data_IF_203045928236
#
_entry.id   IF_203045928236
#
_cell.length_a   1.000
_cell.length_b   1.000
_cell.length_c   1.000
_cell.angle_alpha   90.00
_cell.angle_beta   90.00
_cell.angle_gamma   90.00
#
_symmetry.space_group_name_H-M   'P 1'
#
loop_
_entity.id
_entity.type
_entity.pdbx_description
1 polymer ?
#
# COMPACT_ATOMS: atom_id res chain seq x y z
N UNK A 1 -52.11 40.20 5.95
CA UNK A 1 -51.25 39.11 5.26
C UNK A 1 -49.88 39.22 6.11
N UNK A 2 -49.42 38.09 6.67
CA UNK A 2 -48.14 37.34 7.31
C UNK A 2 -47.01 37.88 6.05
N UNK A 3 -46.15 39.13 6.97
CA UNK A 3 -44.64 39.25 5.95
C UNK A 3 -44.07 38.20 5.80
N UNK A 4 -43.50 37.36 5.07
CA UNK A 4 -43.23 36.23 4.64
C UNK A 4 -41.25 36.71 4.96
N UNK A 5 -40.60 37.04 6.15
CA UNK A 5 -39.27 37.41 6.07
C UNK A 5 -38.68 36.12 5.95
N UNK A 6 -38.43 36.21 4.69
CA UNK A 6 -36.80 35.45 4.05
C UNK A 6 -35.85 35.34 4.91
N UNK A 7 -35.73 34.12 5.93
CA UNK A 7 -34.39 34.24 6.85
C UNK A 7 -32.95 34.25 5.34
N UNK A 8 -32.41 34.55 5.14
CA UNK A 8 -31.18 34.51 3.85
C UNK A 8 -30.54 32.96 4.70
N UNK A 9 -30.70 32.11 3.53
CA UNK A 9 -30.03 31.05 3.79
C UNK A 9 -28.80 31.18 3.99
N UNK A 10 -27.66 31.61 5.13
CA UNK A 10 -26.37 31.35 5.02
C UNK A 10 -25.48 30.34 4.69
N UNK A 11 -25.25 30.17 3.26
CA UNK A 11 -24.55 29.27 2.53
C UNK A 11 -23.43 29.31 3.19
N UNK A 12 -22.74 28.50 3.69
CA UNK A 12 -22.31 27.51 4.35
C UNK A 12 -20.52 28.11 3.51
N UNK A 13 -19.71 28.90 4.22
CA UNK A 13 -19.01 28.98 3.36
C UNK A 13 -17.96 28.37 2.51
N UNK A 14 -17.83 28.46 1.51
CA UNK A 14 -17.07 27.49 0.43
C UNK A 14 -15.82 27.11 1.20
N UNK A 15 -15.15 25.96 1.76
CA UNK A 15 -14.16 25.43 2.14
C UNK A 15 -12.74 26.28 1.49
N UNK A 16 -12.24 27.04 2.32
CA UNK A 16 -11.03 27.72 1.83
C UNK A 16 -9.72 25.93 1.38
N UNK A 17 -8.85 26.71 0.29
CA UNK A 17 -7.89 25.56 0.04
C UNK A 17 -7.08 25.42 1.44
N UNK A 18 -6.84 25.92 2.15
CA UNK A 18 -6.11 25.75 3.35
C UNK A 18 -6.86 24.64 4.56
N UNK A 19 -7.90 24.90 4.22
CA UNK A 19 -8.59 23.48 4.80
C UNK A 19 -8.34 22.62 4.31
N UNK A 20 -7.90 22.05 3.12
CA UNK A 20 -7.93 20.49 2.31
C UNK A 20 -6.75 20.39 2.33
N UNK A 21 -5.93 21.11 2.93
CA UNK A 21 -4.08 20.60 3.33
C UNK A 21 -3.69 20.03 5.06
N UNK A 22 -5.21 20.12 5.49
CA UNK A 22 -4.69 20.06 6.95
C UNK A 22 -4.30 18.48 7.46
N UNK A 23 -2.62 18.64 8.19
CA UNK A 23 -2.54 17.37 8.29
C UNK A 23 -2.19 17.00 10.23
N UNK A 24 -2.20 15.99 10.49
CA UNK A 24 -1.79 15.58 11.60
C UNK A 24 -0.59 15.93 12.21
N UNK A 25 -0.25 16.58 13.73
CA UNK A 25 0.47 16.77 13.76
C UNK A 25 2.15 15.11 13.90
N UNK A 26 2.89 15.46 13.44
CA UNK A 26 3.99 14.45 13.06
C UNK A 26 4.94 14.03 14.60
N UNK A 27 5.51 13.38 14.56
CA UNK A 27 6.67 12.91 15.95
C UNK A 27 7.95 12.65 14.71
N UNK A 28 9.08 13.14 15.21
CA UNK A 28 10.24 12.93 14.35
C UNK A 28 10.73 11.54 15.35
N UNK A 29 10.78 10.28 14.34
CA UNK A 29 11.41 9.14 14.88
C UNK A 29 12.89 8.61 14.38
N UNK A 30 13.34 8.01 15.27
CA UNK A 30 14.76 7.70 15.10
C UNK A 30 14.95 6.58 13.65
N UNK A 31 15.94 6.04 12.96
CA UNK A 31 15.58 4.49 12.28
C UNK A 31 15.90 2.98 13.66
N UNK A 32 15.94 3.53 14.24
CA UNK A 32 15.87 2.22 15.53
C UNK A 32 14.30 1.93 15.52
N UNK A 33 13.82 2.69 15.47
CA UNK A 33 11.94 2.39 15.63
C UNK A 33 11.81 0.98 14.97
N UNK A 34 12.31 0.98 13.53
CA UNK A 34 11.95 -0.29 12.91
C UNK A 34 11.71 -1.43 13.34
N UNK A 35 13.38 -1.29 14.36
CA UNK A 35 12.98 -3.07 14.96
C UNK A 35 11.75 -3.25 15.84
N UNK A 36 11.74 -2.37 16.74
CA UNK A 36 10.57 -2.30 17.61
C UNK A 36 9.69 -2.43 16.73
N UNK A 37 8.73 -2.00 15.65
CA UNK A 37 7.78 -1.97 14.68
C UNK A 37 7.11 -3.45 14.56
N UNK A 38 8.74 -3.99 14.06
CA UNK A 38 8.86 -5.52 13.43
C UNK A 38 8.27 -6.32 14.76
N UNK A 39 8.86 -5.97 15.86
CA UNK A 39 8.69 -7.10 16.80
C UNK A 39 7.45 -6.90 17.72
N UNK A 40 6.88 -5.61 17.65
CA UNK A 40 5.73 -5.66 18.22
C UNK A 40 4.67 -6.13 17.05
N UNK A 41 4.99 -5.93 15.57
CA UNK A 41 4.38 -6.54 15.05
C UNK A 41 4.02 -8.07 14.80
N UNK A 42 5.05 -8.69 15.37
CA UNK A 42 5.13 -10.00 15.23
C UNK A 42 4.61 -10.69 16.53
N UNK A 43 4.82 -9.77 17.60
CA UNK A 43 3.85 -10.41 18.93
C UNK A 43 2.45 -10.13 18.58
N UNK A 44 2.29 -9.42 17.71
CA UNK A 44 0.51 -8.95 17.29
C UNK A 44 0.28 -10.37 16.50
N UNK A 45 0.95 -10.90 15.57
CA UNK A 45 0.31 -11.92 14.68
C UNK A 45 1.05 -13.16 15.68
N UNK A 46 1.74 -13.40 16.72
CA UNK A 46 1.62 -14.48 17.37
C UNK A 46 0.60 -14.48 18.21
N UNK A 47 0.36 -13.27 18.49
CA UNK A 47 -1.16 -13.40 19.55
C UNK A 47 -2.53 -13.86 18.93
N UNK A 48 -2.35 -13.79 17.44
CA UNK A 48 -3.64 -13.80 17.13
C UNK A 48 -3.47 -14.49 15.47
N UNK A 49 -2.57 -15.89 15.76
CA UNK A 49 -2.07 -16.41 14.67
C UNK A 49 -3.02 -16.84 13.27
N UNK A 50 -4.41 -17.42 13.50
CA UNK A 50 -5.40 -17.68 12.40
C UNK A 50 -6.06 -16.60 11.84
N UNK A 51 -6.01 -16.05 12.58
CA UNK A 51 -6.44 -14.38 12.16
C UNK A 51 -5.85 -13.64 10.96
N UNK A 52 -4.84 -13.61 11.68
CA UNK A 52 -3.31 -12.64 10.84
C UNK A 52 -2.91 -13.91 9.53
N UNK A 53 -2.91 -15.20 9.64
CA UNK A 53 -2.67 -16.12 8.63
C UNK A 53 -3.60 -16.25 7.69
N UNK A 54 -4.83 -16.08 7.89
CA UNK A 54 -6.11 -16.14 7.12
C UNK A 54 -5.33 -15.34 5.82
N UNK A 55 -5.69 -13.75 6.42
CA UNK A 55 -5.19 -12.83 5.46
C UNK A 55 -4.25 -13.52 4.32
N UNK A 56 -3.09 -13.67 4.80
CA UNK A 56 -1.58 -13.81 4.55
C UNK A 56 -1.83 -15.24 3.63
N UNK A 57 -2.67 -16.12 4.18
CA UNK A 57 -2.98 -17.18 2.78
C UNK A 57 -4.09 -16.53 1.71
N UNK A 58 -5.13 -15.77 2.20
CA UNK A 58 -5.42 -14.97 0.52
C UNK A 58 -4.24 -14.59 -0.04
N UNK A 59 -3.34 -13.36 0.62
CA UNK A 59 -2.55 -13.35 -0.60
C UNK A 59 -1.94 -14.04 -1.45
N UNK A 60 -0.94 -15.20 -0.78
CA UNK A 60 -0.35 -16.30 -0.93
C UNK A 60 -1.34 -17.01 -2.46
N UNK A 61 -2.84 -17.13 -2.12
CA UNK A 61 -3.58 -17.81 -3.28
C UNK A 61 -3.64 -16.99 -4.27
N UNK A 62 -4.06 -15.61 -4.16
CA UNK A 62 -4.46 -14.45 -4.82
C UNK A 62 -2.89 -14.51 -5.63
N UNK A 63 -1.30 -14.26 -5.26
CA UNK A 63 0.01 -14.25 -6.18
C UNK A 63 -0.15 -15.77 -6.88
N UNK A 64 -0.25 -16.48 -6.15
CA UNK A 64 -0.05 -18.17 -7.18
C UNK A 64 -1.31 -18.07 -8.16
N UNK A 65 -2.45 -17.56 -8.07
CA UNK A 65 -3.07 -17.69 -8.95
C UNK A 65 -2.41 -16.53 -10.31
N UNK A 66 -2.20 -15.38 -10.35
CA UNK A 66 -1.68 -14.50 -10.92
C UNK A 66 -0.57 -15.02 -11.43
N UNK A 67 0.63 -15.87 -10.63
CA UNK A 67 1.24 -16.51 -11.72
C UNK A 67 1.55 -17.63 -12.57
N UNK A 68 0.38 -18.29 -12.26
CA UNK A 68 -0.34 -19.34 -13.39
C UNK A 68 -0.54 -18.94 -14.03
N UNK A 69 -1.58 -18.09 -14.01
CA UNK A 69 -2.57 -17.70 -15.13
C UNK A 69 -1.57 -16.56 -16.06
N UNK A 70 -0.49 -15.58 -15.19
CA UNK A 70 0.09 -15.09 -16.68
C UNK A 70 1.24 -15.79 -17.04
N UNK A 71 1.66 -17.34 -16.29
CA UNK A 71 2.52 -17.72 -16.92
C UNK A 71 1.46 -18.72 -18.42
N UNK A 72 0.56 -18.89 -18.50
CA UNK A 72 -0.38 -19.23 -19.49
C UNK A 72 -0.54 -18.40 -20.70
N UNK A 73 -0.98 -17.12 -19.96
CA UNK A 73 -1.48 -15.94 -21.05
C UNK A 73 -0.14 -14.67 -20.94
N UNK A 74 0.59 -14.74 -20.99
CA UNK A 74 1.47 -13.51 -21.12
C UNK A 74 0.85 -12.17 -21.24
N UNK A 75 0.48 -11.93 -22.53
CA UNK A 75 -1.40 -11.00 -22.49
C UNK A 75 -1.43 -10.55 -21.55
N UNK A 76 -2.19 -11.65 -20.72
CA UNK A 76 -3.04 -10.33 -19.24
C UNK A 76 -1.73 -11.13 -18.18
N UNK A 77 -1.21 -10.87 -18.33
CA UNK A 77 -0.12 -10.80 -16.99
C UNK A 77 0.03 -9.10 -16.31
N UNK A 78 -0.39 -8.11 -17.35
CA UNK A 78 -0.06 -6.83 -16.57
C UNK A 78 -1.68 -6.82 -16.19
N UNK A 79 -2.72 -7.16 -16.83
CA UNK A 79 -4.17 -7.12 -16.50
C UNK A 79 -4.48 -7.99 -14.86
N UNK A 80 -3.52 -8.91 -14.87
CA UNK A 80 -3.63 -9.48 -13.38
C UNK A 80 -3.41 -9.10 -12.50
N UNK A 81 -1.89 -8.29 -12.72
CA UNK A 81 -1.11 -7.62 -11.93
C UNK A 81 -1.86 -6.22 -11.36
N UNK A 82 -2.25 -6.06 -12.36
CA UNK A 82 -3.09 -4.82 -11.82
C UNK A 82 -4.41 -5.06 -10.69
N UNK A 83 -5.03 -6.07 -11.22
CA UNK A 83 -5.99 -6.41 -10.15
C UNK A 83 -5.59 -7.01 -8.84
N UNK A 84 -4.45 -7.27 -8.49
CA UNK A 84 -3.85 -7.86 -7.48
C UNK A 84 -3.72 -6.41 -6.46
N UNK A 85 -2.84 -5.71 -7.25
CA UNK A 85 -2.60 -4.37 -6.35
C UNK A 85 -3.98 -3.48 -6.13
N UNK A 86 -5.23 -4.09 -6.86
CA UNK A 86 -6.21 -3.24 -5.97
C UNK A 86 -6.73 -4.17 -5.02
N UNK A 87 -6.93 -5.39 -4.97
CA UNK A 87 -7.20 -6.44 -3.91
C UNK A 87 -6.33 -5.71 -2.73
N UNK A 88 -4.96 -5.45 -2.48
CA UNK A 88 -4.01 -5.68 -1.74
C UNK A 88 -4.81 -4.81 -0.44
N UNK A 89 -5.12 -3.41 -0.60
CA UNK A 89 -5.14 -2.56 0.45
C UNK A 89 -6.71 -2.59 1.03
N UNK A 90 -7.54 -3.63 0.26
CA UNK A 90 -8.63 -4.22 1.50
C UNK A 90 -8.19 -5.46 1.96
N UNK A 91 -7.09 -6.17 1.45
CA UNK A 91 -6.74 -7.40 2.46
C UNK A 91 -5.71 -7.30 3.45
N UNK A 92 -5.11 -6.14 3.54
CA UNK A 92 -4.06 -4.68 4.37
C UNK A 92 -5.06 -4.03 5.40
N UNK A 93 -6.14 -3.80 5.15
CA UNK A 93 -7.54 -3.20 6.09
C UNK A 93 -8.03 -3.88 7.13
N UNK A 94 -7.98 -5.28 6.88
CA UNK A 94 -8.23 -6.26 7.92
C UNK A 94 -7.30 -6.59 9.18
N UNK A 95 -6.16 -6.68 8.13
CA UNK A 95 -4.86 -6.80 9.45
C UNK A 95 -4.35 -5.92 10.40
N UNK A 96 -4.68 -4.16 9.77
CA UNK A 96 -5.02 -2.77 10.54
C UNK A 96 -5.43 -3.21 11.61
N UNK A 97 -6.96 -3.42 11.15
CA UNK A 97 -8.34 -3.58 12.12
C UNK A 97 -7.64 -4.49 13.29
N UNK A 98 -6.86 -5.46 12.92
CA UNK A 98 -6.82 -6.36 14.34
C UNK A 98 -5.94 -6.07 15.48
N UNK A 99 -4.83 -5.10 14.55
CA UNK A 99 -3.63 -4.75 15.31
C UNK A 99 -4.11 -3.30 16.04
N UNK A 100 -5.28 -2.69 15.64
CA UNK A 100 -6.38 -1.55 16.23
C UNK A 100 -7.09 -1.80 17.22
N UNK A 101 -7.96 -3.13 17.20
CA UNK A 101 -8.50 -4.04 18.32
C UNK A 101 -7.64 -4.06 19.38
N UNK A 102 -6.17 -4.54 19.11
CA UNK A 102 -6.05 -5.45 20.11
C UNK A 102 -4.62 -4.01 20.88
N UNK A 103 -4.95 -2.98 20.45
CA UNK A 103 -4.15 -1.49 20.87
C UNK A 103 -5.01 -1.34 21.43
N UNK A 104 -5.90 -0.91 21.34
CA UNK A 104 -7.39 -0.81 22.09
C UNK A 104 -8.13 -1.45 23.56
N UNK A 105 -7.29 -2.68 23.45
CA UNK A 105 -7.56 -3.92 25.06
C UNK A 105 -8.79 -4.70 24.49
N UNK A 106 -9.33 -4.38 23.19
CA UNK A 106 -10.52 -4.97 23.04
C UNK A 106 -10.39 -6.52 22.21
N UNK A 107 -11.14 -7.45 23.16
CA UNK A 107 -11.33 -8.91 21.92
C UNK A 107 -11.27 -8.66 20.71
N UNK A 108 -9.89 -9.25 20.10
CA UNK A 108 -10.02 -9.59 18.55
C UNK A 108 -11.50 -10.14 17.87
N UNK A 109 -11.75 -9.31 17.52
CA UNK A 109 -12.93 -10.08 16.62
C UNK A 109 -12.61 -9.57 14.72
N UNK A 110 -12.40 -10.78 14.61
CA UNK A 110 -12.03 -11.24 13.15
C UNK A 110 -13.71 -11.06 12.10
N UNK A 111 -14.58 -10.74 12.63
CA UNK A 111 -15.79 -10.58 11.96
C UNK A 111 -15.73 -9.21 11.35
N UNK A 112 -15.64 -8.83 12.15
CA UNK A 112 -15.30 -6.88 12.84
C UNK A 112 -14.27 -6.34 11.81
N UNK A 113 -13.38 -7.30 11.51
CA UNK A 113 -11.77 -6.99 10.95
C UNK A 113 -12.23 -7.46 9.21
N UNK A 114 -13.38 -7.81 8.98
CA UNK A 114 -13.89 -8.36 7.50
C UNK A 114 -14.73 -7.19 6.99
N UNK A 115 -15.24 -6.44 8.14
CA UNK A 115 -16.62 -5.77 7.86
C UNK A 115 -15.73 -4.20 7.91
N UNK A 116 -13.99 -3.85 7.68
CA UNK A 116 -13.40 -2.74 8.24
C UNK A 116 -13.74 -1.87 7.20
N UNK A 117 -13.92 -2.37 6.01
CA UNK A 117 -14.60 -0.82 5.32
C UNK A 117 -15.14 -0.43 5.41
N UNK A 118 -15.77 -0.70 6.07
CA UNK A 118 -17.70 0.10 6.43
C UNK A 118 -17.47 0.88 7.19
N UNK A 119 -16.11 1.60 8.11
CA UNK A 119 -15.84 2.36 9.35
C UNK A 119 -15.88 3.89 8.35
N UNK A 120 -14.93 3.78 7.12
CA UNK A 120 -14.55 4.42 6.22
C UNK A 120 -14.74 4.45 4.71
N UNK A 121 -16.02 3.70 4.60
CA UNK A 121 -15.96 3.20 2.77
C UNK A 121 -15.41 4.06 1.68
N UNK A 122 -16.19 5.67 1.69
CA UNK A 122 -15.53 6.12 0.73
C UNK A 122 -14.30 6.56 0.63
N UNK A 123 -13.53 6.71 2.03
CA UNK A 123 -12.64 7.51 2.01
C UNK A 123 -11.64 5.93 1.85
N UNK A 124 -11.57 5.14 2.01
CA UNK A 124 -10.85 3.97 2.00
C UNK A 124 -10.98 4.20 0.04
N UNK A 125 -12.15 3.53 -0.23
CA UNK A 125 -12.70 3.96 -1.97
C UNK A 125 -11.80 4.78 -2.42
N UNK A 126 -11.43 6.06 -2.47
CA UNK A 126 -10.87 7.05 -2.90
C UNK A 126 -9.73 6.71 -2.53
N UNK A 127 -8.98 6.24 -1.80
CA UNK A 127 -7.35 6.03 -1.82
C UNK A 127 -7.24 4.54 -2.57
N UNK A 128 -8.04 3.48 -2.35
CA UNK A 128 -8.44 2.48 -3.85
C UNK A 128 -8.14 2.84 -4.90
N UNK A 129 -9.33 4.04 -5.50
CA UNK A 129 -8.67 4.56 -6.67
C UNK A 129 -7.71 5.60 -6.94
N UNK A 130 -7.06 5.96 -5.83
CA UNK A 130 -5.84 6.90 -6.21
C UNK A 130 -4.53 6.04 -6.40
N UNK A 131 -4.34 4.94 -5.73
CA UNK A 131 -3.66 3.63 -6.14
C UNK A 131 -4.10 3.03 -7.34
N UNK A 132 -5.39 3.11 -7.88
CA UNK A 132 -5.73 2.74 -8.85
C UNK A 132 -5.25 3.23 -10.44
N UNK A 133 -5.04 4.97 -10.15
CA UNK A 133 -4.81 5.74 -11.59
C UNK A 133 -3.00 5.69 -11.18
N UNK A 134 -2.59 4.94 -10.29
CA UNK A 134 -0.98 5.04 -10.24
C UNK A 134 -0.81 4.13 -11.04
N UNK A 135 -1.49 2.85 -10.49
CA UNK A 135 -1.39 1.79 -11.75
C UNK A 135 -1.65 2.11 -13.24
N UNK A 136 -2.44 2.41 -13.46
CA UNK A 136 -2.65 3.24 -14.87
C UNK A 136 -1.72 3.98 -15.68
N UNK A 137 -0.81 4.81 -14.88
CA UNK A 137 0.03 5.26 -15.32
C UNK A 137 1.56 4.50 -15.18
N UNK A 138 1.53 3.57 -14.92
CA UNK A 138 2.28 1.88 -14.06
C UNK A 138 2.48 1.18 -15.40
N UNK A 139 1.28 0.81 -15.68
CA UNK A 139 1.39 -0.20 -16.59
C UNK A 139 1.34 0.10 -18.76
N UNK A 140 1.23 1.75 -18.89
CA UNK A 140 1.64 1.87 -20.54
C UNK A 140 3.26 2.40 -20.29
N UNK A 141 3.69 2.98 -18.40
CA UNK A 141 4.90 3.47 -18.94
C UNK A 141 6.36 2.08 -18.92
N UNK A 142 5.23 0.86 -18.30
CA UNK A 142 6.33 -0.40 -17.86
C UNK A 142 6.44 -0.79 -19.26
N UNK A 143 5.36 -1.02 -20.34
CA UNK A 143 5.15 -1.02 -21.25
C UNK A 143 6.32 -0.49 -22.74
N UNK A 144 5.92 0.88 -22.43
CA UNK A 144 6.92 1.74 -23.27
C UNK A 144 8.57 1.26 -23.01
N UNK A 145 8.78 1.10 -20.99
CA UNK A 145 10.12 0.84 -21.29
C UNK A 145 10.41 -0.67 -21.48
N UNK A 146 9.80 -1.58 -21.87
CA UNK A 146 9.94 -2.66 -22.59
C UNK A 146 9.83 -2.70 -23.85
N UNK A 147 8.62 -1.77 -24.80
CA UNK A 147 9.02 -1.33 -26.15
C UNK A 147 10.46 -0.80 -26.93
N UNK A 148 11.04 0.12 -25.54
CA UNK A 148 12.07 0.88 -26.31
C UNK A 148 13.49 0.18 -26.17
N UNK A 149 13.35 -1.12 -25.23
CA UNK A 149 15.06 -1.64 -25.18
C UNK A 149 14.32 -3.04 -25.87
N UNK A 150 13.63 -3.47 -26.48
CA UNK A 150 12.86 -4.41 -26.77
C UNK A 150 12.39 -4.12 -28.59
N UNK A 151 13.54 -4.13 -29.32
CA UNK A 151 13.61 -3.51 -30.89
C UNK A 151 12.50 -4.21 -31.37
N UNK A 152 12.05 -5.83 -31.18
CA UNK A 152 11.48 -6.65 -31.52
C UNK A 152 10.00 -7.34 -30.28
N UNK A 153 9.25 -6.64 -30.23
CA UNK A 153 8.19 -7.78 -29.33
C UNK A 153 8.19 -9.06 -30.09
N UNK A 154 7.92 -9.20 -30.57
CA UNK A 154 7.97 -11.02 -31.76
C UNK A 154 9.17 -11.63 -30.31
N UNK A 155 9.93 -11.62 -30.20
CA UNK A 155 11.00 -11.86 -29.18
C UNK A 155 10.56 -12.59 -28.03
N UNK A 156 9.60 -12.18 -27.40
CA UNK A 156 8.85 -12.53 -26.25
C UNK A 156 7.43 -13.49 -26.09
N UNK A 157 7.45 -13.22 -27.14
CA UNK A 157 6.12 -14.19 -27.71
C UNK A 157 6.61 -15.65 -27.69
N UNK A 158 7.65 -16.42 -27.13
CA UNK A 158 7.90 -17.58 -26.43
C UNK A 158 8.77 -17.30 -25.41
N UNK A 159 8.33 -16.47 -24.41
CA UNK A 159 9.10 -16.32 -23.23
C UNK A 159 8.22 -16.27 -21.99
N UNK A 160 8.21 -17.77 -21.62
CA UNK A 160 7.04 -17.82 -20.33
C UNK A 160 8.06 -18.63 -19.36
N UNK A 161 7.65 -18.00 -17.97
CA UNK A 161 8.43 -18.01 -17.16
C UNK A 161 9.29 -17.30 -16.66
N UNK A 162 10.15 -16.97 -15.07
CA UNK A 162 11.00 -16.52 -14.95
C UNK A 162 12.39 -16.98 -15.66
N UNK A 163 12.24 -18.04 -15.53
CA UNK A 163 13.75 -18.57 -16.56
C UNK A 163 14.24 -17.68 -18.09
N UNK A 164 13.00 -17.38 -18.75
CA UNK A 164 12.92 -17.19 -20.34
C UNK A 164 13.44 -15.83 -19.98
N UNK A 165 12.89 -14.97 -19.13
CA UNK A 165 13.01 -13.91 -18.70
C UNK A 165 14.68 -13.73 -18.83
N UNK A 166 15.46 -13.90 -17.74
CA UNK A 166 16.37 -14.07 -17.17
C UNK A 166 17.29 -14.51 -18.66
N UNK A 167 17.31 -15.54 -19.39
CA UNK A 167 17.84 -15.73 -20.55
C UNK A 167 17.39 -14.72 -21.53
N UNK A 168 16.37 -14.27 -21.58
CA UNK A 168 16.00 -12.82 -22.28
C UNK A 168 16.73 -11.87 -21.91
N UNK A 169 16.86 -11.44 -20.63
CA UNK A 169 17.85 -10.40 -19.97
C UNK A 169 18.79 -10.58 -20.09
N UNK A 170 19.83 -11.73 -20.48
CA UNK A 170 21.52 -11.73 -20.17
C UNK A 170 21.96 -11.95 -21.59
N UNK A 171 20.70 -12.80 -22.62
CA UNK A 171 21.08 -12.20 -24.07
C UNK A 171 21.12 -10.56 -24.78
N UNK A 172 20.47 -10.00 -23.94
CA UNK A 172 20.13 -8.85 -24.59
C UNK A 172 21.92 -7.44 -24.58
N UNK A 173 21.71 -7.40 -25.45
CA UNK A 173 23.20 -6.24 -25.34
C UNK A 173 23.02 -5.13 -24.77
N UNK A 174 21.94 -4.82 -24.54
CA UNK A 174 22.26 -3.98 -23.09
C UNK A 174 21.12 -4.36 -22.16
N UNK A 175 20.71 -5.42 -21.47
CA UNK A 175 20.11 -6.18 -20.42
C UNK A 175 20.20 -5.35 -19.33
N UNK A 176 21.63 -5.12 -19.30
CA UNK A 176 22.01 -4.00 -17.72
C UNK A 176 21.70 -2.73 -17.87
N UNK A 177 21.85 -2.22 -18.98
CA UNK A 177 20.97 -0.77 -18.68
C UNK A 177 19.61 -0.77 -18.61
N UNK A 178 18.57 -1.89 -19.11
CA UNK A 178 17.36 -1.99 -19.62
C UNK A 178 16.74 -2.04 -17.95
N UNK A 179 17.55 -3.10 -17.09
CA UNK A 179 17.09 -3.69 -15.74
C UNK A 179 17.17 -2.49 -15.10
N UNK A 180 18.51 -1.94 -14.80
CA UNK A 180 18.55 -0.48 -14.42
C UNK A 180 17.70 0.86 -14.54
N UNK A 181 17.43 0.64 -15.72
CA UNK A 181 16.20 1.91 -16.21
C UNK A 181 14.63 1.16 -15.61
N UNK A 182 14.29 0.16 -15.68
CA UNK A 182 13.52 -0.45 -15.24
C UNK A 182 12.94 -0.68 -13.79
N UNK A 183 14.09 -1.21 -13.14
CA UNK A 183 14.14 -0.80 -11.46
C UNK A 183 13.82 0.42 -11.38
N UNK A 184 14.61 1.46 -12.21
CA UNK A 184 15.00 2.93 -11.69
C UNK A 184 13.13 3.36 -11.58
N UNK A 185 12.47 3.14 -12.65
CA UNK A 185 11.51 4.04 -13.58
C UNK A 185 10.19 3.06 -11.49
N UNK A 186 10.16 1.62 -11.73
CA UNK A 186 9.56 1.30 -10.96
C UNK A 186 9.84 1.22 -9.31
N UNK A 187 10.74 1.50 -8.68
CA UNK A 187 11.45 2.36 -7.48
C UNK A 187 10.50 3.96 -7.71
N UNK A 188 10.56 4.45 -8.79
CA UNK A 188 9.94 5.73 -8.62
C UNK A 188 8.01 5.75 -8.45
N UNK A 189 7.67 4.88 -9.06
CA UNK A 189 6.12 4.54 -8.68
C UNK A 189 6.10 4.25 -7.07
N UNK A 190 7.11 2.99 -6.84
CA UNK A 190 6.78 2.92 -5.78
C UNK A 190 7.05 3.73 -4.43
N UNK A 191 7.82 4.71 -4.72
CA UNK A 191 8.18 5.91 -3.63
C UNK A 191 6.81 6.68 -3.89
N UNK A 192 6.33 6.90 -4.71
CA UNK A 192 4.85 7.47 -4.77
C UNK A 192 4.04 7.14 -3.91
N UNK A 193 3.88 5.46 -4.45
CA UNK A 193 2.89 5.07 -3.67
C UNK A 193 2.89 4.93 -1.72
N UNK A 194 4.74 4.22 -1.51
CA UNK A 194 4.68 4.51 -0.51
C UNK A 194 4.54 6.02 0.15
N UNK A 195 4.73 6.99 0.01
CA UNK A 195 4.66 8.40 0.09
C UNK A 195 3.27 8.86 0.92
N UNK A 196 2.53 8.36 -0.72
CA UNK A 196 1.13 8.78 0.16
C UNK A 196 0.67 7.97 0.66
N UNK A 197 0.76 6.96 1.02
CA UNK A 197 0.04 5.43 1.86
C UNK A 197 0.59 5.26 2.97
N UNK A 198 2.32 5.33 3.23
CA UNK A 198 2.39 4.67 5.02
C UNK A 198 1.81 4.93 5.90
N UNK A 199 0.90 6.02 6.31
CA UNK A 199 -0.13 6.25 7.53
C UNK A 199 -1.44 6.55 7.01
N UNK A 200 -1.63 6.96 5.69
CA UNK A 200 -3.40 7.05 5.05
C UNK A 200 -4.49 5.97 5.30
N UNK A 201 -4.24 4.71 4.95
CA UNK A 201 -5.19 3.46 5.66
C UNK A 201 -5.08 3.79 7.18
N UNK A 202 -4.43 3.48 8.13
CA UNK A 202 -4.43 3.78 9.70
C UNK A 202 -5.41 5.12 9.87
N UNK A 203 -5.22 6.20 9.27
CA UNK A 203 -5.96 7.80 9.54
C UNK A 203 -6.99 7.38 8.90
N UNK A 204 -7.54 6.75 7.88
CA UNK A 204 -8.87 6.97 7.46
C UNK A 204 -9.69 5.74 8.44
N UNK A 205 -9.59 4.77 8.62
CA UNK A 205 -9.62 4.35 9.97
C UNK A 205 -10.31 4.71 10.94
N UNK A 206 -9.12 4.81 11.92
CA UNK A 206 -9.09 5.29 12.89
C UNK A 206 -9.60 6.79 13.30
N UNK A 207 -9.43 7.54 12.56
CA UNK A 207 -9.21 9.21 12.50
C UNK A 207 -10.87 9.14 11.70
N UNK A 208 -11.07 8.73 11.25
CA UNK A 208 -12.35 8.96 9.65
C UNK A 208 -11.93 10.11 8.58
N UNK A 209 -10.92 10.44 8.85
CA UNK A 209 -10.11 11.37 8.28
C UNK A 209 -10.63 11.90 6.80
N UNK A 210 -10.73 13.09 5.83
CA UNK A 210 -10.66 12.47 4.44
C UNK A 210 -9.49 12.48 4.39
N UNK A 211 -9.55 12.32 2.78
CA UNK A 211 -8.08 11.00 2.22
C UNK A 211 -7.29 12.26 1.77
N UNK A 212 -7.66 13.68 1.46
CA UNK A 212 -6.64 14.61 1.27
C UNK A 212 -5.87 15.07 2.70
N UNK A 213 -6.54 15.13 3.38
CA UNK A 213 -5.84 15.34 4.69
C UNK A 213 -5.00 14.00 5.11
N UNK A 214 -5.35 12.61 4.80
CA UNK A 214 -4.74 11.50 5.30
C UNK A 214 -3.41 11.30 4.61
N UNK A 215 -2.95 11.26 3.13
CA UNK A 215 -2.41 11.87 2.21
C UNK A 215 -1.53 12.92 2.62
N UNK A 216 -2.14 14.09 2.55
CA UNK A 216 -0.99 14.70 3.02
C UNK A 216 -0.12 14.97 4.26
N UNK A 217 -1.24 14.30 5.60
CA UNK A 217 0.09 13.80 6.50
C UNK A 217 1.33 12.67 6.28
N UNK A 218 0.33 11.52 5.31
CA UNK A 218 1.72 10.49 5.02
C UNK A 218 2.70 11.71 3.96
N UNK A 219 2.60 12.29 3.48
CA UNK A 219 3.62 12.95 2.75
C UNK A 219 4.77 13.42 3.68
N UNK A 220 3.81 14.63 4.72
CA UNK A 220 4.79 15.26 6.21
C UNK A 220 5.20 13.80 7.00
N UNK A 221 4.67 13.08 7.01
CA UNK A 221 5.60 12.17 7.53
C UNK A 221 7.03 11.28 7.32
N UNK A 222 6.78 11.40 5.35
CA UNK A 222 8.16 11.26 4.83
C UNK A 222 8.86 12.68 4.71
N UNK A 223 8.05 13.52 4.55
CA UNK A 223 9.19 15.01 4.73
C UNK A 223 9.63 14.99 6.39
N UNK A 224 9.33 15.02 7.10
CA UNK A 224 9.86 14.99 8.41
C UNK A 224 10.69 13.79 8.67
N UNK A 225 10.98 12.53 8.57
CA UNK A 225 11.27 11.60 8.82
C UNK A 225 11.84 10.53 7.66
N UNK A 226 13.00 11.65 6.29
CA UNK A 226 13.45 10.98 5.09
C UNK A 226 13.68 9.60 5.67
N UNK A 227 15.23 9.87 5.76
CA UNK A 227 15.92 8.19 6.73
C UNK A 227 15.36 7.04 7.49
N UNK A 228 14.17 7.48 8.18
CA UNK A 228 13.64 6.44 8.73
C UNK A 228 12.63 5.61 7.72
N UNK A 229 12.03 6.80 7.37
CA UNK A 229 11.02 6.07 5.86
C UNK A 229 11.28 5.72 4.85
N UNK A 230 12.56 5.89 4.59
CA UNK A 230 13.34 5.46 3.42
C UNK A 230 13.88 4.23 3.78
N UNK A 231 14.36 3.65 4.99
CA UNK A 231 14.95 2.72 5.15
C UNK A 231 13.77 1.72 5.57
N UNK A 232 12.51 2.03 6.25
CA UNK A 232 11.11 1.17 6.04
C UNK A 232 10.67 0.87 5.54
N UNK A 233 10.52 1.58 3.65
CA UNK A 233 10.40 1.20 2.57
C UNK A 233 10.99 -0.10 1.99
N UNK A 234 12.42 0.16 2.32
CA UNK A 234 13.64 -1.02 1.82
C UNK A 234 13.32 -1.97 2.60
N UNK A 235 13.39 -1.97 4.14
CA UNK A 235 12.73 -3.23 5.03
C UNK A 235 11.21 -3.76 4.28
N UNK A 236 10.32 -2.85 4.08
CA UNK A 236 8.95 -3.64 3.88
C UNK A 236 9.75 -4.54 2.51
N UNK A 237 10.30 -3.87 1.22
CA UNK A 237 10.87 -4.12 -0.06
C UNK A 237 11.21 -5.37 0.20
N UNK A 238 12.09 -5.56 1.23
CA UNK A 238 12.96 -6.81 1.77
C UNK A 238 12.12 -8.07 2.09
N UNK A 239 10.85 -7.59 3.15
CA UNK A 239 10.48 -8.98 3.61
C UNK A 239 9.21 -9.12 2.34
N UNK A 240 8.55 -8.40 2.05
CA UNK A 240 7.94 -8.48 0.72
C UNK A 240 8.38 -9.65 -0.61
N UNK A 241 9.62 -9.45 -0.49
CA UNK A 241 10.17 -9.96 -1.66
C UNK A 241 10.59 -10.67 -1.60
N UNK A 242 11.18 -11.55 -0.24
CA UNK A 242 11.42 -12.45 0.20
C UNK A 242 10.42 -13.33 0.34
N UNK A 243 9.44 -12.81 0.42
CA UNK A 243 8.15 -13.56 0.63
C UNK A 243 7.79 -14.19 -0.94
N UNK A 244 8.17 -13.44 -1.74
CA UNK A 244 7.81 -13.39 -3.60
C UNK A 244 8.27 -14.33 -3.89
N UNK A 245 10.03 -14.52 -3.92
CA UNK A 245 10.83 -15.18 -4.03
C UNK A 245 10.32 -16.94 -3.64
N UNK A 246 9.72 -17.19 -2.41
CA UNK A 246 9.45 -18.50 -2.19
C UNK A 246 8.08 -18.83 -2.36
N UNK A 247 7.99 -18.44 -3.90
CA UNK A 247 6.67 -19.01 -4.58
C UNK A 247 5.47 -18.25 -3.91
N UNK A 248 4.89 -17.14 -3.57
CA UNK A 248 4.73 -16.74 -2.59
C UNK A 248 3.87 -17.41 -1.61
N UNK A 249 4.96 -18.31 -0.56
CA UNK A 249 3.83 -19.08 0.15
C UNK A 249 4.74 -18.25 1.41
N UNK A 250 5.81 -17.55 1.31
CA UNK A 250 6.63 -16.49 2.53
C UNK A 250 5.35 -15.50 2.67
N UNK A 251 4.59 -15.36 1.88
CA UNK A 251 3.67 -13.73 1.79
C UNK A 251 2.58 -14.35 2.86
N UNK A 252 2.48 -15.55 3.42
CA UNK A 252 1.37 -15.60 4.70
C UNK A 252 1.92 -15.23 5.85
N UNK A 253 3.02 -15.07 5.87
CA UNK A 253 3.94 -14.20 6.70
C UNK A 253 3.85 -13.33 7.11
N UNK A 254 5.05 -12.49 5.82
CA UNK A 254 5.14 -11.51 5.09
C UNK A 254 4.07 -10.44 5.67
N UNK A 255 3.31 -10.98 4.56
CA UNK A 255 1.93 -9.51 4.24
C UNK A 255 1.35 -9.09 5.84
N UNK A 256 1.03 -10.27 7.10
CA UNK A 256 0.44 -10.09 8.26
C UNK A 256 2.02 -9.35 9.02
N UNK A 257 2.95 -9.72 9.05
CA UNK A 257 4.13 -9.33 10.01
C UNK A 257 4.40 -7.51 9.46
N UNK A 258 3.73 -7.24 8.22
CA UNK A 258 4.38 -6.20 8.00
C UNK A 258 3.22 -5.32 8.00
N UNK A 259 2.05 -5.73 8.39
CA UNK A 259 0.79 -5.17 7.94
C UNK A 259 0.65 -4.38 9.84
N UNK A 260 0.69 -5.21 10.60
CA UNK A 260 1.09 -5.58 11.80
C UNK A 260 2.09 -4.52 12.38
N UNK A 261 3.02 -4.18 11.64
CA UNK A 261 4.31 -3.39 12.15
C UNK A 261 3.95 -2.07 11.41
N UNK A 262 3.50 -2.18 10.48
CA UNK A 262 2.88 -0.43 9.76
C UNK A 262 1.79 0.20 11.04
N UNK A 263 0.88 -1.13 11.67
CA UNK A 263 0.19 -0.27 12.64
C UNK A 263 0.99 0.72 13.90
N UNK A 264 2.38 -0.04 14.23
CA UNK A 264 2.93 0.57 15.56
C UNK A 264 4.12 1.53 14.81
N UNK A 265 4.58 1.48 13.38
CA UNK A 265 4.89 2.67 12.86
C UNK A 265 4.18 3.52 12.60
N UNK A 266 2.75 3.79 12.46
CA UNK A 266 1.56 5.04 12.69
C UNK A 266 1.78 5.24 13.64
N UNK A 267 1.75 4.47 15.04
CA UNK A 267 1.25 5.01 16.34
C UNK A 267 2.22 5.72 16.96
N UNK A 268 3.88 5.71 16.11
CA UNK A 268 4.75 5.97 16.81
C UNK A 268 5.21 7.57 16.37
N UNK A 269 4.53 7.49 15.43
CA UNK A 269 5.03 8.76 13.52
C UNK A 269 3.48 9.61 14.33
N UNK A 270 3.01 9.57 14.58
CA UNK A 270 1.12 10.42 14.94
C UNK A 270 0.77 9.89 16.52
N UNK A 271 0.53 11.47 17.37
CA UNK A 271 0.49 10.78 18.76
C UNK A 271 -1.12 10.47 18.91
N UNK A 272 -1.14 9.51 19.46
CA UNK A 272 -3.02 9.53 19.90
C UNK A 272 -3.85 10.15 20.15
N UNK A 273 -3.21 11.93 20.89
CA UNK A 273 -4.30 12.90 21.07
C UNK A 273 -4.01 14.08 20.21
N UNK A 274 -3.10 13.34 18.86
CA UNK A 274 -3.48 13.95 18.01
C UNK A 274 -4.47 14.89 17.69
N UNK A 275 -4.88 15.95 17.21
CA UNK A 275 -6.14 16.53 17.20
C UNK A 275 -5.99 17.59 15.53
N UNK A 276 -6.36 17.52 14.47
CA UNK A 276 -6.18 18.40 13.56
C UNK A 276 -5.88 20.00 13.76
N UNK A 277 -4.74 20.23 13.43
CA UNK A 277 -4.35 21.46 13.40
C UNK A 277 -4.69 22.62 11.63
#
# INVERSE_FOLDING_TARGET
>A
MEQFVSKPATASPAPEVSDLFKTYPVQTVEPAAIKEWLKKGWADLQANPLASLFYGVIFAIVGIILSVFSAANPAFMVAFTSGFFLVGPFLALGLYMLSWQRDQGKKIDFGASLMAIRHNALGLGLYALTLSFLMLLWVPASAMMIALFFNNIGSLSGMSGYAALWEGLTQMNNGFLFTLSFIGVGLLFALVAFATGVVTVPILIERKADIMTAIATSLKVCMTNPKTMLLWAMTITGIIGLGLVTFNLGLILAMPLVAHASWHAYRDLITKNASIR
#
